data_IF_053682224364
#
_entry.id   IF_053682224364
#
_cell.length_a   1.000
_cell.length_b   1.000
_cell.length_c   1.000
_cell.angle_alpha   90.00
_cell.angle_beta   90.00
_cell.angle_gamma   90.00
#
_symmetry.space_group_name_H-M   'P 1'
#
loop_
_entity.id
_entity.type
_entity.pdbx_description
1 polymer ?
#
# COMPACT_ATOMS: atom_id res chain seq x y z
N UNK A 1 -62.06 -3.84 -3.17
CA UNK A 1 -60.94 -3.26 -1.99
C UNK A 1 -59.45 -3.86 -2.57
N UNK A 2 -59.72 -2.39 -3.51
CA UNK A 2 -57.93 -2.90 -3.94
C UNK A 2 -56.92 -1.97 -3.52
N UNK A 3 -56.03 -2.62 -2.73
CA UNK A 3 -54.88 -2.15 -1.40
C UNK A 3 -54.01 -1.67 -2.84
N UNK A 4 -53.81 -0.43 -3.32
CA UNK A 4 -52.48 -0.01 -4.13
C UNK A 4 -51.16 -0.04 -3.16
N UNK A 5 -50.44 -0.86 -3.89
CA UNK A 5 -48.80 -0.43 -2.95
C UNK A 5 -48.09 0.47 -3.50
N UNK A 6 -47.80 1.48 -3.30
CA UNK A 6 -47.10 2.64 -3.99
C UNK A 6 -45.60 2.05 -3.46
N UNK A 7 -45.07 1.38 -4.79
CA UNK A 7 -42.97 1.25 -4.49
C UNK A 7 -42.90 2.75 -4.66
N UNK A 8 -42.53 3.03 -3.48
CA UNK A 8 -41.28 4.55 -3.79
C UNK A 8 -39.88 3.91 -4.34
N UNK A 9 -39.47 3.85 -5.11
CA UNK A 9 -38.50 4.00 -5.69
C UNK A 9 -37.35 5.14 -5.47
N UNK A 10 -36.83 5.08 -4.62
CA UNK A 10 -35.79 5.88 -4.21
C UNK A 10 -34.77 5.96 -5.05
N UNK A 11 -34.64 6.32 -6.00
CA UNK A 11 -33.57 6.61 -6.82
C UNK A 11 -32.53 7.86 -6.21
N UNK A 12 -31.78 7.11 -5.35
CA UNK A 12 -30.59 7.35 -4.77
C UNK A 12 -29.17 7.42 -6.03
N UNK A 13 -29.19 8.89 -6.56
CA UNK A 13 -28.03 9.49 -7.23
C UNK A 13 -27.07 8.81 -6.30
N UNK A 14 -26.67 7.46 -6.65
CA UNK A 14 -24.95 6.68 -6.51
C UNK A 14 -24.35 7.88 -7.83
N UNK A 15 -23.92 8.74 -7.59
CA UNK A 15 -23.03 9.37 -8.31
C UNK A 15 -21.68 8.27 -8.37
N UNK A 16 -21.60 7.73 -9.81
CA UNK A 16 -20.50 7.05 -9.97
C UNK A 16 -18.81 7.73 -9.02
N UNK A 17 -19.23 7.28 -7.87
CA UNK A 17 -17.85 7.64 -7.00
C UNK A 17 -16.31 7.13 -7.90
N UNK A 18 -16.12 7.61 -9.13
CA UNK A 18 -14.98 7.21 -9.76
C UNK A 18 -13.77 7.23 -8.72
N UNK A 19 -13.36 5.88 -8.66
CA UNK A 19 -12.77 5.24 -7.65
C UNK A 19 -11.47 5.40 -8.10
N UNK A 20 -10.73 6.82 -7.76
CA UNK A 20 -9.56 7.00 -7.72
C UNK A 20 -8.98 6.16 -7.18
N UNK A 21 -8.11 5.29 -7.81
CA UNK A 21 -7.14 4.61 -7.56
C UNK A 21 -6.26 5.36 -6.29
N UNK A 22 -6.43 5.22 -5.21
CA UNK A 22 -5.27 6.39 -4.26
C UNK A 22 -4.16 5.34 -4.26
N UNK A 23 -3.47 5.45 -4.91
CA UNK A 23 -2.09 5.15 -4.70
C UNK A 23 -1.29 5.33 -3.32
N UNK A 24 -0.41 4.69 -3.08
CA UNK A 24 -0.06 5.41 -1.45
C UNK A 24 0.70 6.70 -1.32
N UNK A 25 0.80 7.49 -2.42
CA UNK A 25 1.06 8.77 -3.02
C UNK A 25 1.06 9.15 -4.17
N UNK A 26 0.49 10.61 -4.01
CA UNK A 26 0.05 10.92 -5.59
C UNK A 26 1.72 11.57 -6.02
N UNK A 27 2.40 10.70 -6.96
CA UNK A 27 3.38 10.78 -7.35
C UNK A 27 4.18 10.58 -8.51
N UNK A 28 5.24 10.19 -8.93
CA UNK A 28 5.56 9.37 -9.99
C UNK A 28 6.25 8.32 -9.74
N UNK A 29 6.97 6.83 -10.74
CA UNK A 29 7.69 6.19 -10.42
C UNK A 29 8.56 6.26 -10.66
N UNK A 30 9.69 5.85 -9.69
CA UNK A 30 11.43 6.67 -9.86
C UNK A 30 12.09 5.48 -9.98
N UNK A 31 11.44 4.00 -9.60
CA UNK A 31 12.16 3.36 -9.41
C UNK A 31 11.49 1.66 -9.22
N UNK A 32 11.92 0.83 -10.05
CA UNK A 32 11.36 -0.34 -10.13
C UNK A 32 11.74 -1.33 -9.28
N UNK A 33 10.75 -2.31 -8.46
CA UNK A 33 10.70 -3.34 -7.88
C UNK A 33 11.55 -4.38 -8.55
N UNK A 34 12.53 -5.22 -7.75
CA UNK A 34 13.53 -6.09 -8.18
C UNK A 34 15.25 -5.95 -8.21
N UNK A 35 15.78 -6.51 -9.39
CA UNK A 35 16.86 -6.18 -9.03
C UNK A 35 17.73 -5.14 -10.60
N UNK A 36 18.28 -4.22 -9.61
CA UNK A 36 18.51 -2.77 -10.55
C UNK A 36 20.11 -2.32 -10.00
N UNK A 37 20.70 -1.61 -10.52
CA UNK A 37 21.68 -1.20 -10.07
C UNK A 37 21.35 -0.23 -8.53
N UNK A 38 22.04 -0.32 -7.58
CA UNK A 38 22.05 0.54 -6.33
C UNK A 38 22.57 1.60 -6.39
N UNK A 39 21.76 2.68 -6.56
CA UNK A 39 21.87 4.28 -6.28
C UNK A 39 22.72 4.94 -5.73
N UNK A 40 23.33 4.26 -4.47
CA UNK A 40 24.72 4.93 -4.04
C UNK A 40 26.55 3.93 -4.13
N UNK A 41 26.66 2.81 -4.46
CA UNK A 41 27.24 2.09 -5.02
C UNK A 41 27.49 1.75 -6.47
N UNK A 42 26.58 1.69 -6.92
CA UNK A 42 26.41 1.09 -8.50
C UNK A 42 26.44 -0.11 -8.97
N UNK A 43 26.30 -1.15 -7.74
CA UNK A 43 26.62 -2.86 -7.89
C UNK A 43 25.01 -3.06 -7.77
N UNK A 44 24.78 -4.18 -8.39
CA UNK A 44 23.57 -4.50 -8.42
C UNK A 44 23.31 -5.35 -7.71
N UNK A 45 22.07 -4.85 -7.10
CA UNK A 45 21.35 -5.09 -6.02
C UNK A 45 19.49 -5.45 -5.96
N UNK A 46 18.91 -6.12 -4.87
CA UNK A 46 17.75 -6.19 -4.96
C UNK A 46 16.54 -5.03 -4.34
N UNK A 47 15.78 -4.28 -4.70
CA UNK A 47 14.37 -3.63 -4.77
C UNK A 47 13.48 -3.93 -4.09
N UNK A 48 13.25 -4.17 -3.02
CA UNK A 48 12.13 -5.05 -2.12
C UNK A 48 10.81 -4.03 -2.68
N UNK A 49 10.87 -3.01 -2.71
CA UNK A 49 9.38 -2.19 -3.40
C UNK A 49 9.82 -1.40 -4.35
N UNK A 50 8.97 -0.37 -4.59
CA UNK A 50 9.39 1.10 -5.94
C UNK A 50 9.50 2.12 -4.87
N UNK A 51 9.76 2.96 -5.64
CA UNK A 51 10.41 4.34 -5.10
C UNK A 51 9.20 5.22 -6.04
N UNK A 52 8.76 5.72 -5.11
CA UNK A 52 7.50 6.91 -6.05
C UNK A 52 8.48 8.34 -5.41
N UNK A 53 8.83 9.17 -6.60
CA UNK A 53 9.18 10.63 -6.40
C UNK A 53 7.61 11.68 -6.32
N UNK A 54 7.82 11.97 -5.16
CA UNK A 54 6.52 13.23 -4.74
C UNK A 54 7.44 14.37 -3.92
N UNK A 55 7.05 15.50 -4.23
CA UNK A 55 7.55 16.70 -3.26
C UNK A 55 7.35 16.10 -1.63
N UNK A 56 8.40 17.13 -0.92
CA UNK A 56 8.41 16.57 0.30
C UNK A 56 7.06 17.33 1.29
N UNK A 57 6.51 16.78 1.90
CA UNK A 57 4.84 16.93 2.78
C UNK A 57 4.45 16.55 2.06
N UNK A 58 4.16 15.62 0.74
CA UNK A 58 3.21 15.02 0.21
C UNK A 58 2.32 13.96 1.24
N UNK A 59 0.97 14.22 1.45
CA UNK A 59 0.42 13.14 2.07
C UNK A 59 0.79 11.79 1.65
N UNK A 60 1.33 10.46 2.84
CA UNK A 60 1.02 9.47 2.41
C UNK A 60 -0.14 8.88 2.75
N UNK A 61 -0.85 7.45 2.11
CA UNK A 61 -2.07 7.08 2.04
C UNK A 61 -1.98 5.79 2.22
N UNK A 62 -2.54 5.35 3.67
CA UNK A 62 -2.95 3.58 3.71
C UNK A 62 -3.69 3.14 2.46
N UNK A 63 -2.96 2.08 1.54
CA UNK A 63 -3.73 1.43 0.42
C UNK A 63 -5.09 0.59 0.90
N UNK A 64 -5.10 0.18 2.22
CA UNK A 64 -6.58 -0.47 2.54
C UNK A 64 -6.23 -0.63 4.14
N UNK A 65 -7.32 -0.65 4.75
CA UNK A 65 -7.97 -0.84 6.13
C UNK A 65 -6.94 -1.95 6.75
N UNK A 66 -6.21 -1.39 8.10
CA UNK A 66 -5.56 -2.33 8.29
C UNK A 66 -5.24 -2.33 10.00
N UNK A 67 -4.06 -2.53 10.46
CA UNK A 67 -3.52 -1.85 11.88
C UNK A 67 -2.34 -1.87 11.85
N UNK A 68 -1.62 -0.78 12.33
CA UNK A 68 -0.40 -0.54 12.65
C UNK A 68 0.71 -1.29 13.52
N UNK A 69 1.69 -2.08 12.97
CA UNK A 69 2.14 -2.76 13.48
C UNK A 69 3.59 -2.14 13.66
N UNK A 70 3.72 -1.33 12.99
CA UNK A 70 5.22 -0.36 13.31
C UNK A 70 4.98 0.57 12.83
N UNK A 71 5.58 1.88 13.23
CA UNK A 71 5.67 3.14 13.36
C UNK A 71 6.75 3.86 13.76
N UNK A 72 8.19 4.25 13.14
CA UNK A 72 9.34 4.92 13.64
C UNK A 72 10.52 4.54 12.91
N UNK A 73 11.40 4.46 13.38
CA UNK A 73 13.05 5.04 12.60
C UNK A 73 13.44 3.68 12.46
N UNK A 74 13.49 3.26 11.18
CA UNK A 74 13.74 1.82 10.74
C UNK A 74 15.07 1.49 9.72
N UNK A 75 16.23 1.62 10.28
CA UNK A 75 17.70 1.10 9.41
C UNK A 75 17.47 2.49 8.36
N UNK A 76 17.88 1.82 7.39
CA UNK A 76 17.80 2.31 5.46
C UNK A 76 16.54 2.91 5.33
N UNK A 77 15.44 2.65 5.64
CA UNK A 77 14.00 2.84 5.62
C UNK A 77 13.90 4.26 6.19
N UNK A 78 14.45 4.57 7.14
CA UNK A 78 14.28 6.00 7.52
C UNK A 78 13.16 5.97 8.89
N UNK A 79 12.12 7.40 8.55
CA UNK A 79 11.05 6.70 9.34
C UNK A 79 10.04 6.39 8.06
N UNK A 80 9.07 4.97 9.19
CA UNK A 80 8.42 4.48 8.31
C UNK A 80 6.91 3.91 8.95
N UNK A 81 6.31 3.15 8.08
CA UNK A 81 4.64 3.08 9.29
C UNK A 81 5.00 1.49 8.42
N UNK A 82 4.45 0.69 9.01
CA UNK A 82 4.28 -0.73 8.27
C UNK A 82 2.95 -1.06 9.03
N UNK A 83 1.77 -1.53 7.86
CA UNK A 83 0.42 -2.07 8.14
C UNK A 83 0.39 -3.16 7.67
N UNK A 84 -0.49 -4.11 8.90
CA UNK A 84 -0.96 -5.81 8.60
C UNK A 84 -2.29 -5.29 8.35
N UNK A 85 -2.22 -5.81 7.19
CA UNK A 85 -4.09 -5.82 6.55
C UNK A 85 -4.65 -7.87 6.85
N UNK A 86 -4.25 -7.66 8.39
CA UNK A 86 -5.09 -9.12 8.47
C UNK A 86 -6.85 -9.03 8.55
N UNK A 87 -7.01 -10.21 8.33
CA UNK A 87 -8.46 -10.36 8.25
C UNK A 87 -8.80 -11.60 8.91
N UNK A 88 -9.78 -11.07 10.25
CA UNK A 88 -9.61 -12.10 11.27
C UNK A 88 -10.77 -13.33 10.99
N UNK A 89 -11.89 -12.56 9.98
CA UNK A 89 -12.84 -13.44 9.41
C UNK A 89 -12.15 -14.56 8.17
N UNK A 90 -10.91 -14.38 8.27
CA UNK A 90 -10.48 -15.22 6.66
C UNK A 90 -8.68 -15.47 6.50
N UNK A 91 -8.74 -16.12 8.23
CA UNK A 91 -7.41 -16.42 8.31
C UNK A 91 -6.70 -17.78 7.17
N UNK A 92 -7.52 -18.29 6.25
CA UNK A 92 -6.65 -18.95 5.14
C UNK A 92 -6.01 -17.99 4.42
N UNK A 93 -6.44 -16.51 4.21
CA UNK A 93 -5.35 -15.49 3.61
C UNK A 93 -4.35 -14.93 3.78
N UNK A 94 -2.98 -14.96 3.41
CA UNK A 94 -1.99 -14.71 3.60
C UNK A 94 -1.79 -13.57 4.14
N UNK A 95 -1.08 -13.23 5.10
CA UNK A 95 -0.98 -11.82 5.71
C UNK A 95 -0.38 -11.07 4.82
N UNK A 96 -0.93 -10.08 4.12
CA UNK A 96 -0.58 -8.93 3.34
C UNK A 96 -0.17 -7.63 4.11
N UNK A 97 1.05 -7.34 4.09
CA UNK A 97 1.66 -5.97 5.04
C UNK A 97 1.90 -5.14 3.51
N UNK A 98 2.56 -3.62 4.24
CA UNK A 98 2.49 -3.15 3.33
C UNK A 98 3.81 -1.89 4.33
N UNK A 99 4.52 -1.46 3.35
CA UNK A 99 5.28 -0.81 3.88
C UNK A 99 5.65 0.33 3.33
N UNK A 100 5.81 1.65 4.09
CA UNK A 100 5.75 3.39 3.90
C UNK A 100 7.11 4.52 4.13
N UNK A 101 8.05 3.93 3.68
CA UNK A 101 9.42 4.30 4.08
C UNK A 101 9.82 6.03 3.45
N UNK A 102 10.87 6.49 4.20
CA UNK A 102 12.13 7.47 3.83
C UNK A 102 11.06 8.61 4.25
N UNK A 103 9.56 8.83 5.12
CA UNK A 103 8.81 10.09 5.54
C UNK A 103 9.39 11.00 6.46
N UNK A 104 9.02 12.16 6.38
CA UNK A 104 9.48 13.37 6.88
C UNK A 104 8.85 13.31 8.67
N UNK A 105 7.35 12.62 8.63
CA UNK A 105 7.02 12.46 9.95
C UNK A 105 5.96 11.36 9.17
N UNK A 106 5.39 10.99 11.03
CA UNK A 106 4.46 10.07 10.67
C UNK A 106 3.28 10.31 11.75
N UNK A 107 2.10 9.90 11.38
CA UNK A 107 1.16 10.63 11.82
C UNK A 107 -0.30 9.20 12.97
N UNK A 108 0.87 8.14 12.73
CA UNK A 108 -0.10 6.80 13.40
C UNK A 108 0.74 6.42 14.25
N UNK A 109 0.66 5.62 14.91
CA UNK A 109 1.11 4.77 16.09
C UNK A 109 0.91 3.63 15.93
N UNK A 110 2.15 1.99 16.70
CA UNK A 110 1.71 1.01 17.13
C UNK A 110 0.09 0.62 17.55
N UNK A 111 -0.59 -0.33 17.24
CA UNK A 111 -2.09 -0.39 17.46
C UNK A 111 -3.04 0.26 16.81
N UNK A 112 -2.71 1.68 16.15
CA UNK A 112 -4.12 2.37 15.12
C UNK A 112 -4.67 1.35 14.28
N UNK A 113 -5.93 1.66 14.69
CA UNK A 113 -6.75 1.15 13.16
C UNK A 113 -6.71 2.23 11.93
N UNK A 114 -6.43 1.94 10.55
CA UNK A 114 -6.48 2.68 9.52
C UNK A 114 -7.58 2.16 8.40
N UNK A 115 -7.96 3.25 7.77
CA UNK A 115 -8.69 3.00 6.87
C UNK A 115 -7.73 3.22 5.83
N UNK A 116 -8.07 2.56 4.61
CA UNK A 116 -8.24 3.01 3.22
C UNK A 116 -8.11 4.49 2.76
N UNK A 117 -6.99 4.95 2.23
CA UNK A 117 -7.28 6.80 2.27
C UNK A 117 -6.83 7.63 3.11
N UNK A 118 -6.80 6.97 4.57
CA UNK A 118 -6.53 7.54 5.73
C UNK A 118 -5.10 8.09 5.52
N UNK A 119 -4.05 9.15 5.66
CA UNK A 119 -3.17 9.82 6.02
C UNK A 119 -2.56 8.98 6.99
N UNK A 120 -1.35 8.53 6.87
CA UNK A 120 -0.26 8.05 7.63
C UNK A 120 0.61 8.28 8.26
N UNK A 121 1.11 8.88 7.02
CA UNK A 121 2.61 9.70 7.22
C UNK A 121 2.74 11.26 6.32
N UNK A 122 3.89 12.06 5.92
CA UNK A 122 4.15 12.84 4.44
C UNK A 122 5.10 12.58 4.35
N UNK A 123 5.74 12.06 2.65
CA UNK A 123 6.61 12.26 2.13
C UNK A 123 8.29 13.05 2.48
N UNK A 124 8.98 12.32 2.77
CA UNK A 124 10.73 13.01 3.04
C UNK A 124 11.45 12.55 2.76
N UNK A 125 12.62 12.30 2.94
CA UNK A 125 13.77 11.71 2.60
C UNK A 125 15.17 11.65 3.43
N UNK A 126 14.09 11.12 4.55
CA UNK A 126 15.12 10.05 5.87
C UNK A 126 15.73 8.61 5.69
N UNK A 127 16.79 8.36 6.74
CA UNK A 127 17.26 7.49 6.10
C UNK A 127 18.12 7.18 4.91
N UNK A 128 18.37 6.14 4.50
CA UNK A 128 19.05 5.89 2.76
C UNK A 128 18.53 6.38 1.66
N UNK A 129 17.95 7.58 1.70
CA UNK A 129 17.66 8.33 0.38
C UNK A 129 18.28 9.04 -0.77
N UNK A 130 18.21 9.48 -1.72
CA UNK A 130 18.66 10.33 -2.50
C UNK A 130 18.08 11.61 -2.95
N UNK A 131 16.51 11.76 -2.55
CA UNK A 131 15.85 12.46 -2.53
C UNK A 131 14.58 12.65 -1.95
N UNK A 132 13.53 13.53 -2.34
CA UNK A 132 12.26 13.46 -1.64
C UNK A 132 11.73 12.00 -2.55
N UNK A 133 11.35 10.95 -1.91
CA UNK A 133 10.13 9.84 -2.49
C UNK A 133 9.83 9.17 -1.32
N UNK A 134 8.62 8.58 -1.62
CA UNK A 134 8.15 7.08 -0.89
C UNK A 134 8.77 6.39 -1.30
N UNK A 135 8.98 5.44 -0.44
CA UNK A 135 9.42 4.02 -0.72
C UNK A 135 8.28 3.27 -0.18
N UNK A 136 8.06 2.24 -1.26
CA UNK A 136 7.02 1.51 -0.65
C UNK A 136 6.48 0.11 -1.12
N UNK A 137 6.86 -0.62 -0.26
CA UNK A 137 6.36 -2.48 -0.45
C UNK A 137 5.32 -3.11 -0.22
N UNK A 138 5.09 -3.95 -0.71
CA UNK A 138 3.81 -4.88 -0.68
C UNK A 138 4.69 -6.41 -0.31
N UNK A 139 4.26 -6.89 1.18
CA UNK A 139 4.86 -8.41 1.25
C UNK A 139 3.85 -9.72 1.48
N UNK A 140 4.00 -10.59 1.10
CA UNK A 140 3.28 -11.70 1.69
C UNK A 140 3.81 -12.81 2.11
N UNK A 141 3.13 -13.18 3.68
CA UNK A 141 3.28 -14.19 4.69
C UNK A 141 5.50 -13.72 4.62
N UNK A 142 5.73 -12.52 4.54
CA UNK A 142 6.53 -12.13 4.74
C UNK A 142 7.94 -11.95 3.07
N UNK A 143 7.34 -12.43 2.46
CA UNK A 143 7.21 -12.66 1.22
C UNK A 143 7.80 -11.12 0.24
N UNK A 144 8.56 -10.28 -0.47
CA UNK A 144 8.21 -9.12 -1.29
C UNK A 144 7.42 -9.53 -2.60
N UNK A 145 6.73 -8.80 -2.88
CA UNK A 145 6.36 -9.03 -4.54
C UNK A 145 5.94 -7.72 -4.93
N UNK A 146 5.92 -7.37 -6.33
CA UNK A 146 5.76 -6.23 -7.06
C UNK A 146 4.59 -5.42 -6.37
N UNK A 147 4.73 -4.58 -6.30
CA UNK A 147 3.55 -3.31 -5.84
C UNK A 147 2.52 -2.88 -6.83
N UNK A 148 3.38 -2.80 -8.13
CA UNK A 148 2.68 -2.87 -9.00
C UNK A 148 1.83 -3.63 -9.78
N UNK A 149 1.65 -4.64 -8.85
CA UNK A 149 0.98 -5.80 -9.27
C UNK A 149 -0.64 -5.11 -8.17
N UNK A 150 -0.61 -4.17 -7.03
CA UNK A 150 -1.67 -4.01 -6.26
C UNK A 150 -1.98 -2.53 -6.72
N UNK A 151 -1.15 -1.96 -7.12
CA UNK A 151 -1.30 -0.60 -7.49
C UNK A 151 -2.37 0.04 -8.71
N UNK A 152 -1.85 -1.02 -9.82
CA UNK A 152 -2.74 -0.97 -10.78
C UNK A 152 -3.77 -2.02 -10.92
N UNK A 153 -4.32 -3.13 -10.18
CA UNK A 153 -5.05 -4.29 -10.51
C UNK A 153 -5.75 -4.64 -9.64
N UNK A 154 -6.37 -3.80 -8.04
CA UNK A 154 -7.12 -4.57 -7.29
C UNK A 154 -8.37 -3.53 -7.15
N UNK A 155 -9.57 -3.53 -7.88
CA UNK A 155 -10.00 -2.37 -7.22
C UNK A 155 -11.45 -2.73 -5.81
N UNK A 156 -10.53 -3.86 -5.23
CA UNK A 156 -11.62 -4.66 -4.43
C UNK A 156 -10.67 -5.83 -3.52
N UNK A 157 -10.97 -5.87 -2.14
CA UNK A 157 -10.41 -6.88 -1.48
C UNK A 157 -10.63 -8.31 -2.30
N UNK A 158 -12.26 -8.85 -2.70
CA UNK A 158 -12.76 -9.68 -3.17
C UNK A 158 -11.35 -10.12 -4.74
N UNK A 159 -11.24 -9.17 -5.22
CA UNK A 159 -10.17 -9.28 -6.73
C UNK A 159 -8.63 -9.56 -5.79
N UNK A 160 -8.59 -9.13 -4.94
CA UNK A 160 -7.51 -9.36 -4.27
C UNK A 160 -7.18 -10.95 -4.12
N UNK A 161 -8.44 -11.61 -2.95
CA UNK A 161 -8.34 -12.97 -3.22
C UNK A 161 -8.08 -14.02 -4.32
N UNK A 162 -8.89 -13.50 -5.00
CA UNK A 162 -9.04 -14.29 -6.44
C UNK A 162 -7.69 -14.48 -7.49
N UNK A 163 -7.29 -13.07 -7.29
CA UNK A 163 -5.48 -12.98 -8.10
C UNK A 163 -4.59 -13.81 -7.13
N UNK A 164 -4.90 -13.61 -5.64
CA UNK A 164 -3.90 -14.44 -5.05
C UNK A 164 -4.30 -15.75 -5.35
N UNK A 165 -5.32 -15.94 -5.25
CA UNK A 165 -5.61 -17.79 -5.39
C UNK A 165 -5.11 -18.01 -7.33
N UNK A 166 -5.66 -17.48 -7.65
CA UNK A 166 -4.79 -17.65 -9.44
C UNK A 166 -3.49 -17.48 -9.71
N UNK A 167 -2.95 -17.12 -8.58
CA UNK A 167 -0.98 -16.88 -8.97
C UNK A 167 0.04 -17.58 -7.95
N UNK A 168 -0.70 -18.84 -8.05
CA UNK A 168 0.35 -20.05 -7.44
C UNK A 168 1.58 -20.30 -7.97
N UNK A 169 2.57 -19.05 -8.10
CA UNK A 169 3.19 -19.39 -8.75
C UNK A 169 4.07 -17.77 -8.17
N UNK A 170 4.58 -17.92 -6.78
CA UNK A 170 5.39 -16.66 -6.92
C UNK A 170 6.80 -17.47 -6.24
N UNK A 171 7.45 -16.97 -7.41
CA UNK A 171 8.79 -17.21 -7.48
C UNK A 171 9.68 -16.28 -6.09
N UNK A 172 9.95 -17.00 -4.79
CA UNK A 172 10.03 -16.41 -3.43
C UNK A 172 11.25 -16.46 -3.70
N UNK A 173 11.97 -14.71 -4.13
CA UNK A 173 13.21 -14.55 -3.68
C UNK A 173 13.26 -14.61 -2.08
N UNK A 174 13.64 -15.59 -1.14
CA UNK A 174 14.88 -15.35 -0.03
C UNK A 174 15.91 -14.25 -0.17
N UNK A 175 16.01 -13.27 0.72
CA UNK A 175 17.15 -12.70 0.87
C UNK A 175 18.38 -13.68 1.80
#
# INVERSE_FOLDING_TARGET
>A
MFVLFLCFAIQGNFASAKYDVVGPVLGRISSEFGMRPDPFTGKIAFHSGVDIAADMGTPVYAIQDGVIIYSGKKGGYGNCVIIDHYYPDVPQIPRLQTLYGHNSSLLVNVGDNVRRGQVIAYVGSTGRSNGPHLHFEVSYNKMYVNPMDYLYKLPSYLDYVAYARSKNRYTSYKP
#
